data_IF_505853202682
#
_entry.id   IF_505853202682
#
_cell.length_a   1.000
_cell.length_b   1.000
_cell.length_c   1.000
_cell.angle_alpha   90.00
_cell.angle_beta   90.00
_cell.angle_gamma   90.00
#
_symmetry.space_group_name_H-M   'P 1'
#
loop_
_entity.id
_entity.type
_entity.pdbx_description
1 polymer ?
#
# COMPACT_ATOMS: atom_id res chain seq x y z
N UNK A 1 -64.47 -16.99 -45.99
CA UNK A 1 -63.40 -16.78 -44.90
C UNK A 1 -61.93 -16.73 -45.34
N UNK A 2 -61.33 -16.60 -46.80
CA UNK A 2 -60.07 -16.86 -46.78
C UNK A 2 -59.41 -15.31 -47.44
N UNK A 3 -60.20 -14.25 -47.95
CA UNK A 3 -59.81 -13.30 -48.16
C UNK A 3 -59.36 -12.00 -47.24
N UNK A 4 -60.07 -12.17 -45.80
CA UNK A 4 -60.05 -11.39 -44.62
C UNK A 4 -58.81 -10.95 -44.31
N UNK A 5 -58.11 -12.91 -43.90
CA UNK A 5 -56.82 -13.36 -42.97
C UNK A 5 -55.72 -12.61 -43.57
N UNK A 6 -55.98 -12.96 -45.91
CA UNK A 6 -55.04 -12.42 -46.32
C UNK A 6 -54.73 -10.61 -46.44
N UNK A 7 -55.89 -10.22 -46.33
CA UNK A 7 -55.58 -8.99 -46.02
C UNK A 7 -54.84 -8.10 -45.02
N UNK A 8 -55.06 -8.74 -43.97
CA UNK A 8 -54.89 -8.60 -42.50
C UNK A 8 -53.12 -9.25 -42.38
N UNK A 9 -53.16 -9.85 -43.43
CA UNK A 9 -51.33 -10.48 -42.93
C UNK A 9 -50.79 -9.08 -43.87
N UNK A 10 -51.01 -8.97 -45.12
CA UNK A 10 -50.18 -7.91 -46.39
C UNK A 10 -50.13 -6.55 -45.18
N UNK A 11 -50.65 -6.05 -44.36
CA UNK A 11 -50.99 -4.99 -43.67
C UNK A 11 -49.78 -5.05 -42.68
N UNK A 12 -50.00 -6.22 -41.88
CA UNK A 12 -48.96 -6.36 -41.02
C UNK A 12 -47.75 -6.56 -41.33
N UNK A 13 -47.24 -6.85 -42.49
CA UNK A 13 -45.88 -6.92 -43.33
C UNK A 13 -45.94 -6.18 -43.60
N UNK A 14 -46.51 -4.92 -43.97
CA UNK A 14 -45.99 -3.92 -44.35
C UNK A 14 -45.55 -2.85 -43.40
N UNK A 15 -46.05 -3.01 -42.21
CA UNK A 15 -46.34 -2.39 -41.14
C UNK A 15 -44.60 -2.82 -40.46
N UNK A 16 -44.54 -4.13 -40.64
CA UNK A 16 -43.18 -4.49 -40.42
C UNK A 16 -41.84 -4.06 -40.87
N UNK A 17 -42.21 -3.85 -42.35
CA UNK A 17 -41.18 -3.54 -43.08
C UNK A 17 -41.30 -2.06 -42.91
N UNK A 18 -42.43 -1.50 -43.00
CA UNK A 18 -41.92 0.46 -42.39
C UNK A 18 -40.92 0.36 -41.00
N UNK A 19 -41.57 -0.34 -40.35
CA UNK A 19 -40.49 -0.31 -39.12
C UNK A 19 -39.57 -1.14 -38.91
N UNK A 20 -39.08 -2.00 -39.97
CA UNK A 20 -37.71 -2.60 -39.98
C UNK A 20 -36.69 -1.03 -40.98
N UNK A 21 -37.14 -0.47 -41.88
CA UNK A 21 -36.86 0.68 -42.61
C UNK A 21 -36.39 1.87 -41.67
N UNK A 22 -37.49 1.73 -40.67
CA UNK A 22 -37.41 2.92 -39.50
C UNK A 22 -35.72 2.84 -38.59
N UNK A 23 -35.95 1.46 -38.45
CA UNK A 23 -34.52 1.13 -37.54
C UNK A 23 -34.02 0.87 -38.68
N UNK A 24 -33.37 0.56 -39.59
CA UNK A 24 -32.27 0.89 -40.77
C UNK A 24 -31.72 2.26 -40.35
N UNK A 25 -33.18 3.39 -41.14
CA UNK A 25 -32.76 4.87 -41.05
C UNK A 25 -31.82 4.84 -39.57
N UNK A 26 -32.14 4.86 -38.36
CA UNK A 26 -31.88 4.98 -37.11
C UNK A 26 -30.34 4.66 -37.38
N UNK A 27 -29.78 3.37 -37.43
CA UNK A 27 -28.64 2.98 -37.34
C UNK A 27 -27.97 3.59 -38.59
N UNK A 28 -28.38 3.69 -40.00
CA UNK A 28 -27.53 4.84 -40.43
C UNK A 28 -27.52 6.12 -39.76
N UNK A 29 -28.34 6.33 -39.46
CA UNK A 29 -28.12 7.59 -38.71
C UNK A 29 -27.16 7.78 -37.65
N UNK A 30 -27.46 6.63 -36.96
CA UNK A 30 -25.81 6.78 -35.41
C UNK A 30 -24.75 6.24 -36.56
N UNK A 31 -24.79 5.66 -37.56
CA UNK A 31 -23.27 5.49 -38.37
C UNK A 31 -23.60 7.00 -38.85
N UNK A 32 -23.96 7.67 -39.61
CA UNK A 32 -24.02 8.92 -40.11
C UNK A 32 -23.92 9.63 -39.37
N UNK A 33 -23.82 10.11 -37.84
CA UNK A 33 -24.04 10.90 -36.54
C UNK A 33 -22.51 10.47 -36.10
N UNK A 34 -21.75 9.20 -35.93
CA UNK A 34 -20.54 8.84 -35.88
C UNK A 34 -19.10 8.92 -36.84
N UNK A 35 -19.77 9.40 -37.87
CA UNK A 35 -18.84 9.87 -39.37
C UNK A 35 -18.64 10.87 -39.34
N UNK A 36 -20.03 11.83 -39.19
CA UNK A 36 -19.74 13.51 -38.77
C UNK A 36 -19.10 13.83 -37.52
N UNK A 37 -19.18 12.98 -36.51
CA UNK A 37 -18.08 13.12 -35.35
C UNK A 37 -16.73 13.14 -35.19
N UNK A 38 -16.75 11.76 -36.13
CA UNK A 38 -15.04 11.39 -36.48
C UNK A 38 -14.29 12.39 -37.67
N UNK A 39 -15.24 12.77 -38.41
CA UNK A 39 -14.93 13.65 -39.63
C UNK A 39 -14.81 15.04 -38.82
N UNK A 40 -15.55 15.90 -38.15
CA UNK A 40 -15.48 17.13 -37.08
C UNK A 40 -14.28 16.73 -35.87
N UNK A 41 -14.66 15.74 -35.36
CA UNK A 41 -13.02 15.28 -34.47
C UNK A 41 -11.53 15.53 -34.69
N UNK A 42 -11.55 14.50 -36.35
CA UNK A 42 -10.54 14.92 -36.94
C UNK A 42 -10.07 16.58 -37.49
N UNK A 43 -11.00 17.20 -37.90
CA UNK A 43 -10.68 18.97 -38.54
C UNK A 43 -10.40 19.64 -36.97
N UNK A 44 -11.52 19.37 -35.50
CA UNK A 44 -10.84 20.16 -34.35
C UNK A 44 -9.82 19.78 -34.00
N UNK A 45 -9.18 18.34 -33.84
CA UNK A 45 -8.17 17.90 -33.13
C UNK A 45 -7.17 18.91 -33.78
N UNK A 46 -7.03 19.63 -34.81
CA UNK A 46 -5.98 20.27 -36.01
C UNK A 46 -5.17 19.12 -36.14
N UNK A 47 -5.04 18.98 -37.72
CA UNK A 47 -3.94 18.57 -38.28
C UNK A 47 -2.74 19.73 -37.97
N UNK A 48 -2.18 18.35 -37.08
CA UNK A 48 -0.65 19.44 -37.06
C UNK A 48 -0.46 20.54 -36.02
N UNK A 49 -0.44 20.82 -34.69
CA UNK A 49 0.63 21.15 -34.36
C UNK A 49 2.22 20.28 -34.96
N UNK A 50 3.11 21.00 -35.65
CA UNK A 50 3.80 20.59 -36.50
C UNK A 50 4.70 19.22 -35.86
N UNK A 51 4.39 18.28 -37.08
CA UNK A 51 4.94 16.59 -36.63
C UNK A 51 6.38 17.24 -36.76
N UNK A 52 7.25 17.74 -35.20
CA UNK A 52 8.25 18.18 -35.17
C UNK A 52 8.95 16.91 -35.55
N UNK A 53 9.61 17.24 -36.57
CA UNK A 53 10.96 15.42 -37.02
C UNK A 53 11.94 15.13 -35.90
N UNK A 54 12.10 15.89 -34.87
CA UNK A 54 12.34 14.62 -33.77
C UNK A 54 11.46 13.40 -32.82
N UNK A 55 10.06 13.68 -33.63
CA UNK A 55 9.06 12.59 -32.84
C UNK A 55 9.34 11.42 -33.58
N UNK A 56 10.06 11.36 -35.08
CA UNK A 56 10.17 10.46 -35.49
C UNK A 56 11.24 9.57 -35.01
N UNK A 57 12.13 9.88 -34.19
CA UNK A 57 13.03 9.76 -33.84
C UNK A 57 12.75 9.34 -31.84
N UNK A 58 12.00 9.97 -31.44
CA UNK A 58 11.47 10.19 -30.19
C UNK A 58 10.50 9.86 -29.90
N UNK A 59 9.96 8.93 -29.74
CA UNK A 59 7.92 8.97 -29.42
C UNK A 59 8.12 9.88 -28.61
N UNK A 60 6.70 10.51 -28.62
CA UNK A 60 5.96 11.55 -27.44
C UNK A 60 5.78 10.51 -26.10
N UNK A 61 6.40 11.00 -25.44
CA UNK A 61 6.96 10.69 -23.95
C UNK A 61 6.06 11.17 -22.67
N UNK A 62 5.73 12.43 -23.60
CA UNK A 62 4.82 13.56 -21.88
C UNK A 62 3.70 13.65 -23.09
N UNK A 63 2.86 13.49 -22.12
CA UNK A 63 1.03 14.12 -22.21
C UNK A 63 0.70 14.74 -21.18
N UNK A 64 0.54 16.21 -21.72
CA UNK A 64 0.25 17.09 -20.64
C UNK A 64 -1.55 16.65 -20.17
N UNK A 65 -1.63 16.72 -18.46
CA UNK A 65 -2.88 16.67 -18.60
C UNK A 65 -4.00 17.50 -19.03
N UNK A 66 -5.17 17.45 -19.60
CA UNK A 66 -6.24 18.45 -19.38
C UNK A 66 -6.37 19.40 -17.90
N UNK A 67 -6.34 20.84 -18.37
CA UNK A 67 -6.40 21.62 -17.17
C UNK A 67 -8.09 22.19 -16.30
N UNK A 68 -8.21 22.42 -15.38
CA UNK A 68 -9.26 22.02 -14.77
C UNK A 68 -10.45 22.98 -15.55
N UNK A 69 -10.18 24.05 -16.46
CA UNK A 69 -11.05 24.99 -17.26
C UNK A 69 -11.57 23.64 -18.24
N UNK A 70 -11.09 22.29 -18.79
CA UNK A 70 -11.28 21.96 -19.92
C UNK A 70 -12.49 20.42 -19.23
N UNK A 71 -13.40 20.78 -18.78
CA UNK A 71 -13.97 19.67 -18.33
C UNK A 71 -14.40 18.51 -18.90
N UNK A 72 -14.34 18.62 -20.51
CA UNK A 72 -15.31 17.52 -21.23
C UNK A 72 -14.12 16.47 -21.36
N UNK A 73 -12.29 17.30 -21.80
CA UNK A 73 -11.65 16.90 -21.61
C UNK A 73 -11.01 15.73 -20.78
N UNK A 74 -11.21 16.46 -19.36
CA UNK A 74 -11.61 15.48 -18.05
C UNK A 74 -12.23 14.49 -18.27
N UNK A 75 -13.91 14.81 -18.30
CA UNK A 75 -14.88 13.43 -18.67
C UNK A 75 -14.41 12.67 -18.99
N UNK A 76 -13.84 13.15 -20.51
CA UNK A 76 -13.73 11.64 -21.59
C UNK A 76 -12.34 11.52 -20.97
N UNK A 77 -11.02 11.35 -19.99
CA UNK A 77 -10.58 10.70 -19.89
C UNK A 77 -10.33 10.25 -18.90
N UNK A 78 -11.88 9.80 -18.23
CA UNK A 78 -11.95 9.45 -16.51
C UNK A 78 -12.92 7.77 -17.50
N UNK A 79 -14.06 8.33 -18.03
CA UNK A 79 -14.43 7.45 -19.38
C UNK A 79 -13.73 6.19 -19.88
N UNK A 80 -12.88 7.22 -20.45
CA UNK A 80 -11.69 6.29 -21.29
C UNK A 80 -11.00 5.31 -20.20
N UNK A 81 -10.61 5.29 -19.31
CA UNK A 81 -9.91 4.71 -18.22
C UNK A 81 -10.66 4.07 -17.57
N UNK A 82 -11.75 4.73 -17.22
CA UNK A 82 -12.87 3.54 -16.31
C UNK A 82 -13.09 2.30 -17.69
N UNK A 83 -13.56 2.52 -19.01
CA UNK A 83 -13.33 1.34 -19.78
C UNK A 83 -12.40 0.74 -20.12
N UNK A 84 -10.82 1.40 -20.07
CA UNK A 84 -9.60 0.53 -20.16
C UNK A 84 -9.67 -0.70 -18.63
N UNK A 85 -9.71 -0.23 -17.80
CA UNK A 85 -9.97 -0.62 -16.62
C UNK A 85 -10.68 -2.05 -16.16
N UNK A 86 -11.87 -1.48 -16.63
CA UNK A 86 -13.17 -2.49 -17.00
C UNK A 86 -12.64 -3.65 -18.01
N UNK A 87 -12.07 -3.27 -18.83
CA UNK A 87 -11.51 -3.74 -20.32
C UNK A 87 -10.20 -5.59 -19.28
N UNK A 88 -9.80 -4.66 -18.54
CA UNK A 88 -8.28 -5.51 -18.18
C UNK A 88 -9.07 -6.02 -17.17
N UNK A 89 -10.03 -5.56 -16.13
CA UNK A 89 -10.62 -6.54 -15.17
C UNK A 89 -11.17 -7.98 -15.84
N UNK A 90 -11.74 -7.88 -17.30
CA UNK A 90 -12.26 -8.83 -17.78
C UNK A 90 -11.86 -9.96 -17.89
N UNK A 91 -10.41 -9.68 -18.68
CA UNK A 91 -8.79 -10.28 -18.61
C UNK A 91 -8.64 -11.23 -17.74
N UNK A 92 -8.79 -10.88 -16.37
CA UNK A 92 -9.11 -11.84 -15.48
C UNK A 92 -9.19 -12.77 -14.86
N UNK A 93 -8.84 -14.06 -14.40
CA UNK A 93 -9.35 -15.30 -14.10
C UNK A 93 -10.70 -15.18 -12.65
N UNK A 94 -11.72 -15.53 -13.25
CA UNK A 94 -12.94 -15.40 -12.14
C UNK A 94 -13.09 -16.40 -11.40
N UNK A 95 -14.10 -16.41 -10.31
CA UNK A 95 -13.47 -17.10 -9.55
C UNK A 95 -14.20 -18.81 -9.87
N UNK A 96 -14.96 -19.10 -10.37
CA UNK A 96 -15.32 -19.88 -11.44
C UNK A 96 -14.09 -20.80 -12.43
N UNK A 97 -13.59 -19.66 -12.73
CA UNK A 97 -12.35 -20.31 -14.07
C UNK A 97 -10.85 -20.64 -13.44
N UNK A 98 -10.95 -20.30 -11.99
CA UNK A 98 -10.40 -20.55 -11.00
C UNK A 98 -10.54 -22.02 -10.12
N UNK A 99 -11.57 -22.29 -10.08
CA UNK A 99 -11.61 -23.74 -9.83
C UNK A 99 -11.66 -24.74 -10.93
N UNK A 100 -12.36 -24.43 -12.05
CA UNK A 100 -12.04 -25.08 -12.90
C UNK A 100 -10.85 -25.59 -13.72
N UNK A 101 -9.73 -24.40 -13.18
CA UNK A 101 -8.01 -24.68 -13.27
C UNK A 101 -7.87 -25.62 -12.35
N UNK A 102 -8.21 -25.46 -11.09
CA UNK A 102 -7.86 -26.68 -9.58
C UNK A 102 -8.18 -27.89 -10.32
N UNK A 103 -9.71 -28.29 -10.53
CA UNK A 103 -9.93 -29.64 -11.39
C UNK A 103 -9.16 -30.24 -12.62
N UNK A 104 -8.72 -29.71 -13.54
CA UNK A 104 -7.79 -29.52 -14.37
C UNK A 104 -7.03 -30.05 -13.96
N UNK A 105 -5.95 -29.45 -13.03
CA UNK A 105 -4.85 -29.72 -12.41
C UNK A 105 -4.70 -30.95 -11.56
N UNK A 106 -5.74 -31.22 -10.75
CA UNK A 106 -6.14 -32.58 -10.21
C UNK A 106 -5.81 -33.22 -10.99
N UNK A 107 -6.96 -33.29 -12.53
CA UNK A 107 -7.53 -34.67 -12.75
C UNK A 107 -5.87 -35.10 -14.06
N UNK A 108 -5.30 -34.18 -13.66
CA UNK A 108 -3.85 -34.21 -14.73
C UNK A 108 -2.60 -34.71 -14.02
N UNK A 109 -2.62 -34.69 -12.15
CA UNK A 109 -2.22 -35.03 -11.46
C UNK A 109 -1.09 -36.39 -12.14
N UNK A 110 0.27 -36.40 -11.46
CA UNK A 110 0.91 -37.68 -11.40
C UNK A 110 1.45 -37.89 -9.91
N UNK A 111 1.14 -38.94 -9.28
CA UNK A 111 1.46 -39.64 -7.94
C UNK A 111 2.71 -39.09 -7.43
N UNK A 112 2.66 -38.24 -6.23
CA UNK A 112 4.24 -38.34 -6.39
C UNK A 112 4.74 -39.52 -5.12
N UNK A 113 5.98 -38.92 -5.59
CA UNK A 113 7.48 -40.82 -5.69
C UNK A 113 7.77 -40.47 -3.80
N UNK A 114 7.79 -39.11 -3.62
CA UNK A 114 7.86 -38.88 -2.06
C UNK A 114 7.23 -37.63 -1.64
N UNK A 115 6.52 -38.37 -1.03
CA UNK A 115 5.67 -36.93 -0.10
C UNK A 115 4.60 -36.63 -0.60
N UNK A 116 3.60 -36.37 0.06
CA UNK A 116 1.33 -36.30 0.02
C UNK A 116 1.43 -34.86 -1.23
N UNK A 117 2.39 -34.31 -2.09
CA UNK A 117 2.05 -33.50 -2.62
C UNK A 117 1.72 -34.10 -4.07
N UNK A 118 0.56 -33.15 -4.92
CA UNK A 118 0.20 -33.80 -6.12
C UNK A 118 1.18 -32.57 -6.71
N UNK A 119 2.11 -33.84 -8.20
CA UNK A 119 2.60 -33.17 -8.70
C UNK A 119 2.03 -33.12 -10.46
N UNK A 120 2.46 -32.46 -10.95
CA UNK A 120 2.29 -32.53 -12.43
C UNK A 120 3.90 -32.25 -13.60
N UNK A 121 3.96 -33.19 -14.51
CA UNK A 121 4.62 -33.04 -15.25
C UNK A 121 4.51 -32.01 -16.90
N UNK A 122 5.39 -31.76 -17.66
CA UNK A 122 5.27 -30.97 -18.41
C UNK A 122 4.48 -31.33 -19.68
N UNK A 123 4.67 -32.31 -20.04
CA UNK A 123 2.85 -32.89 -20.98
C UNK A 123 1.89 -32.89 -20.75
N UNK A 124 1.58 -32.77 -19.31
CA UNK A 124 0.15 -33.08 -18.61
C UNK A 124 -0.23 -31.34 -18.28
N UNK A 125 0.98 -30.19 -18.11
CA UNK A 125 1.02 -28.98 -18.10
C UNK A 125 0.55 -28.44 -19.12
N UNK A 126 0.71 -28.81 -20.32
CA UNK A 126 0.58 -28.18 -21.73
C UNK A 126 -0.77 -28.51 -21.91
N UNK A 127 -1.09 -30.24 -22.17
CA UNK A 127 -2.51 -30.57 -22.00
C UNK A 127 -3.57 -29.71 -20.91
N UNK A 128 -3.33 -29.50 -19.74
CA UNK A 128 -3.88 -28.27 -19.05
C UNK A 128 -4.36 -27.23 -19.37
N UNK A 129 -2.60 -26.61 -19.99
CA UNK A 129 -2.90 -25.55 -20.66
C UNK A 129 -3.63 -25.30 -22.35
N UNK A 130 -4.16 -25.94 -22.67
CA UNK A 130 -4.64 -26.43 -23.99
C UNK A 130 -7.09 -26.65 -23.61
N UNK A 131 -6.56 -27.38 -22.44
CA UNK A 131 -8.08 -27.53 -22.34
C UNK A 131 -8.59 -26.18 -21.19
N UNK A 132 -7.34 -25.39 -20.30
CA UNK A 132 -7.90 -24.29 -19.91
C UNK A 132 -8.26 -22.97 -20.72
N UNK A 133 -8.90 -22.19 -20.47
CA UNK A 133 -9.51 -21.33 -20.83
C UNK A 133 -8.81 -20.30 -21.53
N UNK A 134 -9.13 -19.63 -22.28
CA UNK A 134 -7.98 -18.14 -23.47
C UNK A 134 -7.21 -16.94 -22.21
N UNK A 135 -8.20 -17.04 -20.98
CA UNK A 135 -7.43 -16.35 -20.16
C UNK A 135 -6.12 -17.13 -19.43
N UNK A 136 -6.08 -18.16 -19.26
CA UNK A 136 -4.94 -19.26 -18.52
C UNK A 136 -4.16 -18.86 -19.46
N UNK A 137 -3.72 -18.98 -20.81
CA UNK A 137 -2.95 -19.21 -21.64
C UNK A 137 -1.66 -18.30 -21.08
N UNK A 138 -2.03 -17.51 -21.04
CA UNK A 138 -0.34 -16.51 -20.35
C UNK A 138 0.31 -17.04 -18.88
N UNK A 139 -0.16 -17.96 -18.26
CA UNK A 139 0.36 -18.66 -17.52
C UNK A 139 1.21 -19.95 -17.51
N UNK A 140 0.55 -20.67 -19.01
CA UNK A 140 0.82 -22.18 -19.00
C UNK A 140 2.28 -21.37 -20.41
N UNK A 141 3.55 -21.11 -19.47
CA UNK A 141 4.60 -21.16 -20.38
C UNK A 141 6.06 -21.63 -19.89
N UNK A 142 6.82 -22.02 -21.16
CA UNK A 142 8.44 -23.04 -20.71
C UNK A 142 9.15 -21.88 -19.53
N UNK A 143 9.08 -20.38 -19.52
CA UNK A 143 9.59 -19.46 -18.26
C UNK A 143 8.34 -20.03 -17.01
N UNK A 144 7.38 -19.89 -16.66
CA UNK A 144 6.54 -20.17 -15.14
C UNK A 144 7.13 -22.00 -15.52
N UNK A 145 6.89 -22.60 -16.37
CA UNK A 145 7.06 -23.75 -15.88
C UNK A 145 8.30 -24.08 -14.71
N UNK A 146 9.41 -23.68 -15.38
CA UNK A 146 11.17 -23.32 -15.34
C UNK A 146 11.25 -23.16 -13.85
N UNK A 147 10.25 -21.82 -13.77
CA UNK A 147 10.66 -21.15 -12.91
C UNK A 147 10.53 -22.03 -11.32
N UNK A 148 9.32 -22.65 -11.58
CA UNK A 148 8.68 -23.40 -10.82
C UNK A 148 9.49 -24.71 -10.17
N UNK A 149 9.95 -25.10 -11.18
CA UNK A 149 10.88 -26.74 -10.87
C UNK A 149 11.77 -25.93 -10.17
N UNK A 150 11.38 -26.98 -8.97
CA UNK A 150 12.64 -26.98 -7.58
C UNK A 150 13.56 -28.60 -7.51
N UNK A 151 14.12 -28.64 -7.98
CA UNK A 151 15.11 -29.34 -7.36
C UNK A 151 14.71 -31.19 -7.67
N UNK A 152 13.58 -31.24 -8.42
CA UNK A 152 12.97 -32.35 -8.72
C UNK A 152 13.91 -33.14 -9.69
N UNK A 153 14.41 -34.48 -9.60
CA UNK A 153 14.88 -35.63 -11.03
C UNK A 153 13.85 -35.58 -12.30
N UNK A 154 12.71 -35.63 -11.87
CA UNK A 154 11.87 -36.01 -12.93
C UNK A 154 11.31 -35.07 -13.82
N UNK A 155 11.48 -33.45 -13.27
CA UNK A 155 10.91 -32.44 -14.04
C UNK A 155 9.52 -32.20 -13.54
N UNK A 156 9.07 -32.39 -12.34
CA UNK A 156 7.74 -32.23 -11.87
C UNK A 156 7.72 -30.84 -11.49
N UNK A 157 6.52 -30.39 -11.52
CA UNK A 157 6.05 -29.09 -10.80
C UNK A 157 4.72 -29.29 -9.42
N UNK A 158 5.20 -29.10 -8.48
CA UNK A 158 4.10 -29.25 -7.40
C UNK A 158 2.62 -28.65 -8.03
N UNK A 159 1.65 -28.95 -7.76
CA UNK A 159 0.48 -28.25 -8.63
C UNK A 159 -0.27 -27.21 -7.76
N UNK A 160 0.27 -27.31 -6.30
CA UNK A 160 -0.03 -26.35 -5.56
C UNK A 160 0.40 -25.15 -5.63
N UNK A 161 1.64 -25.05 -5.78
CA UNK A 161 3.01 -24.06 -6.08
C UNK A 161 2.34 -23.52 -7.08
N UNK A 162 2.01 -24.13 -8.56
CA UNK A 162 1.58 -23.28 -9.48
C UNK A 162 0.30 -22.87 -9.45
N UNK A 163 -0.94 -23.02 -8.79
CA UNK A 163 -2.16 -22.80 -8.35
C UNK A 163 -2.01 -21.35 -7.64
N UNK A 164 -1.06 -21.60 -6.57
CA UNK A 164 -0.92 -20.35 -5.84
C UNK A 164 -0.27 -18.93 -6.43
N UNK A 165 1.12 -19.51 -8.33
CA UNK A 165 1.49 -18.46 -8.47
C UNK A 165 0.45 -17.58 -9.41
N UNK A 166 -0.56 -18.28 -9.96
CA UNK A 166 -1.62 -18.24 -10.65
C UNK A 166 -2.38 -17.22 -9.93
N UNK A 167 -3.41 -17.81 -8.96
CA UNK A 167 -4.26 -16.90 -7.41
C UNK A 167 -3.11 -15.40 -7.20
N UNK A 168 -1.71 -15.42 -7.05
CA UNK A 168 -1.32 -14.34 -6.57
C UNK A 168 -0.98 -13.49 -7.67
N UNK A 169 -0.59 -13.87 -8.97
CA UNK A 169 -0.71 -13.10 -9.89
C UNK A 169 -2.15 -12.70 -10.63
N UNK A 170 -3.48 -12.97 -10.65
CA UNK A 170 -4.56 -12.75 -10.75
C UNK A 170 -4.58 -11.14 -9.75
N UNK A 171 -4.89 -11.62 -8.45
CA UNK A 171 -4.51 -11.00 -6.87
C UNK A 171 -4.06 -9.80 -7.46
N UNK A 172 -2.59 -9.93 -7.57
CA UNK A 172 -1.63 -8.69 -7.45
C UNK A 172 -2.02 -7.54 -8.85
N UNK A 173 -3.28 -8.39 -10.31
CA UNK A 173 -3.53 -7.45 -11.08
C UNK A 173 -4.60 -6.95 -10.93
N UNK A 174 -5.91 -7.93 -10.18
CA UNK A 174 -6.56 -7.17 -9.27
C UNK A 174 -6.83 -6.23 -8.56
N UNK A 175 -6.04 -6.30 -7.43
CA UNK A 175 -5.60 -4.89 -6.81
C UNK A 175 -4.95 -3.92 -6.87
N UNK A 176 -4.34 -3.91 -8.31
CA UNK A 176 -3.88 -2.95 -9.03
C UNK A 176 -5.11 -2.64 -9.48
N UNK A 177 -5.71 -3.01 -10.25
CA UNK A 177 -6.91 -2.52 -11.52
C UNK A 177 -7.58 -1.73 -10.04
N UNK A 178 -7.87 -2.09 -9.11
CA UNK A 178 -9.02 -1.67 -8.54
C UNK A 178 -8.01 -0.42 -7.21
N UNK A 179 -6.97 -0.52 -7.22
CA UNK A 179 -6.35 0.60 -6.96
C UNK A 179 -6.24 1.82 -8.11
N UNK A 180 -5.98 1.33 -9.35
CA UNK A 180 -6.03 2.16 -10.15
C UNK A 180 -7.43 3.09 -10.52
N UNK A 181 -8.53 2.50 -9.89
CA UNK A 181 -9.96 3.18 -10.22
C UNK A 181 -10.33 4.40 -9.34
N UNK A 182 -9.57 4.68 -8.45
CA UNK A 182 -8.80 5.85 -7.29
C UNK A 182 -7.99 7.04 -7.80
N UNK A 183 -6.80 6.90 -8.94
CA UNK A 183 -5.83 7.11 -9.10
C UNK A 183 -6.78 8.20 -10.27
N UNK A 184 -7.82 9.58 -9.59
CA UNK A 184 -8.05 10.31 -10.21
C UNK A 184 -7.20 11.05 -11.39
N UNK A 185 -6.07 11.34 -11.36
CA UNK A 185 -5.16 11.80 -12.18
C UNK A 185 -4.85 10.63 -13.47
N UNK A 186 -4.65 9.45 -13.34
CA UNK A 186 -4.10 8.34 -14.13
C UNK A 186 -2.61 8.72 -14.04
N UNK A 187 -2.03 8.85 -13.31
CA UNK A 187 -0.17 8.93 -13.07
C UNK A 187 0.19 7.96 -12.86
N UNK A 188 -0.46 7.12 -12.04
CA UNK A 188 -0.10 5.88 -11.59
C UNK A 188 0.30 5.66 -9.93
N UNK A 189 -0.05 7.31 -9.19
CA UNK A 189 0.25 7.61 -7.94
C UNK A 189 -1.21 7.99 -7.09
N UNK A 190 -1.48 7.33 -6.11
CA UNK A 190 -2.13 8.00 -5.34
C UNK A 190 -2.09 8.87 -4.18
N UNK A 191 -3.32 9.82 -4.06
CA UNK A 191 -3.28 11.24 -2.95
C UNK A 191 -3.61 10.23 -1.76
N UNK A 192 -3.69 11.26 -0.83
CA UNK A 192 -4.39 10.90 0.85
C UNK A 192 -5.83 10.79 0.58
N UNK A 193 -6.86 11.70 -0.33
CA UNK A 193 -8.25 11.38 -0.68
C UNK A 193 -8.51 10.19 -1.05
N UNK A 194 -7.33 9.98 -2.54
CA UNK A 194 -7.56 9.07 -3.17
C UNK A 194 -7.43 7.28 -2.28
N UNK A 195 -6.61 7.17 -1.09
CA UNK A 195 -6.54 6.55 -0.61
C UNK A 195 -7.50 6.06 0.95
N UNK A 196 -8.26 7.26 1.19
CA UNK A 196 -8.66 7.29 2.30
C UNK A 196 -10.36 6.98 1.54
N UNK A 197 -10.74 7.47 0.07
CA UNK A 197 -12.23 6.65 -0.11
C UNK A 197 -11.91 4.77 -0.48
N UNK A 198 -10.23 4.68 -0.83
CA UNK A 198 -10.32 3.31 -1.04
C UNK A 198 -10.34 2.50 0.15
N UNK A 199 -9.59 3.36 1.52
CA UNK A 199 -9.52 2.46 2.63
C UNK A 199 -11.80 2.56 3.18
N UNK A 200 -12.12 3.88 3.27
CA UNK A 200 -13.26 3.92 3.15
C UNK A 200 -14.08 2.45 2.78
N UNK A 201 -14.33 2.26 1.23
CA UNK A 201 -15.27 1.58 0.75
C UNK A 201 -14.38 -0.37 1.23
N UNK A 202 -13.55 -0.17 1.76
CA UNK A 202 -12.86 -1.40 2.10
C UNK A 202 -13.31 -2.10 3.41
N UNK A 203 -13.79 -1.14 4.12
CA UNK A 203 -14.24 -1.26 5.57
C UNK A 203 -15.50 -1.92 5.48
N UNK A 204 -16.11 -2.11 4.55
CA UNK A 204 -17.69 -3.30 5.13
C UNK A 204 -17.29 -4.27 4.43
N UNK A 205 -16.01 -4.37 3.71
CA UNK A 205 -15.46 -5.55 3.53
C UNK A 205 -14.71 -6.54 4.31
N UNK A 206 -14.55 -5.87 5.49
CA UNK A 206 -13.37 -6.64 6.27
C UNK A 206 -14.42 -6.89 7.78
N UNK A 207 -14.90 -8.64 8.36
CA UNK A 207 -15.47 -8.48 9.40
C UNK A 207 -14.84 -8.21 10.27
N UNK A 208 -13.61 -8.06 10.47
CA UNK A 208 -12.80 -7.84 11.81
C UNK A 208 -12.88 -6.38 12.11
N UNK A 209 -13.33 -5.71 10.96
CA UNK A 209 -13.60 -4.24 11.32
C UNK A 209 -15.44 -3.50 11.89
N UNK A 210 -16.47 -4.89 11.48
CA UNK A 210 -17.76 -4.21 11.58
C UNK A 210 -18.39 -4.36 12.51
N UNK A 211 -17.48 -4.32 13.75
CA UNK A 211 -17.70 -3.99 15.22
C UNK A 211 -17.47 -2.25 15.52
N UNK A 212 -17.04 -1.84 14.64
CA UNK A 212 -16.77 -0.05 14.54
C UNK A 212 -17.59 0.84 14.71
N UNK A 213 -18.16 1.52 15.22
CA UNK A 213 -18.74 2.50 15.21
C UNK A 213 -18.32 3.35 13.90
N UNK A 214 -19.48 3.97 13.23
CA UNK A 214 -19.55 4.49 12.15
C UNK A 214 -18.92 6.13 12.58
N UNK A 215 -19.39 6.86 13.56
CA UNK A 215 -18.54 7.95 14.53
C UNK A 215 -16.93 8.18 14.08
N UNK A 216 -16.19 6.58 14.28
CA UNK A 216 -14.92 6.30 14.39
C UNK A 216 -14.24 6.33 13.02
N UNK A 217 -15.02 5.93 12.04
CA UNK A 217 -14.40 5.72 10.52
C UNK A 217 -13.86 6.75 10.10
N UNK A 218 -13.88 7.95 10.43
CA UNK A 218 -12.60 8.88 9.77
C UNK A 218 -11.53 8.93 10.67
N UNK A 219 -11.50 8.65 12.27
CA UNK A 219 -10.35 8.66 12.69
C UNK A 219 -9.26 7.18 12.18
N UNK A 220 -10.24 6.21 11.67
CA UNK A 220 -10.02 4.56 11.44
C UNK A 220 -9.06 4.52 9.81
N UNK A 221 -10.11 5.61 9.45
CA UNK A 221 -9.29 5.99 7.85
C UNK A 221 -8.13 6.83 8.03
N UNK A 222 -8.16 7.88 8.66
CA UNK A 222 -7.03 8.70 9.36
C UNK A 222 -5.78 7.74 9.35
N UNK A 223 -6.38 6.67 10.15
CA UNK A 223 -4.96 6.29 10.83
C UNK A 223 -4.27 5.39 9.91
N UNK A 224 -5.14 4.55 9.61
CA UNK A 224 -4.79 3.80 8.05
C UNK A 224 -4.11 4.58 7.12
N UNK A 225 -4.87 5.34 6.62
CA UNK A 225 -3.94 6.35 5.57
C UNK A 225 -2.48 6.84 5.92
N UNK A 226 -2.68 7.17 7.17
CA UNK A 226 -1.35 7.65 7.55
C UNK A 226 -0.12 6.52 7.71
N UNK A 227 -0.43 5.58 7.72
CA UNK A 227 0.58 4.66 8.23
C UNK A 227 1.25 4.36 6.43
N UNK A 228 0.08 4.01 5.47
CA UNK A 228 0.98 4.26 4.04
C UNK A 228 1.75 5.38 4.21
N UNK A 229 1.08 6.75 3.83
CA UNK A 229 2.21 7.51 3.77
C UNK A 229 2.81 7.75 4.44
N UNK A 230 2.92 7.65 5.64
CA UNK A 230 4.38 7.34 6.44
C UNK A 230 5.53 7.08 6.25
N UNK A 231 5.14 5.55 5.79
CA UNK A 231 6.50 4.82 5.60
C UNK A 231 7.27 4.49 3.59
N UNK A 232 5.40 5.41 2.97
CA UNK A 232 6.21 5.12 0.97
C UNK A 232 5.90 6.53 0.68
N UNK A 233 6.03 7.56 1.55
CA UNK A 233 6.13 8.64 1.22
C UNK A 233 7.02 9.37 1.89
N UNK A 234 8.40 9.00 2.08
CA UNK A 234 9.28 9.66 3.14
C UNK A 234 9.89 10.69 2.97
N UNK A 235 9.77 11.59 1.46
CA UNK A 235 9.71 12.94 1.36
C UNK A 235 8.77 13.89 0.59
N UNK A 236 7.64 13.34 1.70
CA UNK A 236 6.15 13.93 2.17
C UNK A 236 5.80 14.24 1.21
N UNK A 237 6.28 13.97 -0.45
CA UNK A 237 5.34 14.94 -1.87
C UNK A 237 3.76 14.37 -1.81
N UNK A 238 2.83 14.00 -0.98
CA UNK A 238 1.64 13.88 -1.03
C UNK A 238 1.02 12.58 -1.97
N UNK A 239 2.09 11.93 -2.92
CA UNK A 239 2.03 11.10 -3.87
C UNK A 239 2.78 9.29 -3.48
N UNK A 240 1.47 8.61 -3.04
CA UNK A 240 2.59 7.13 -3.52
C UNK A 240 2.24 6.60 -4.61
N UNK A 241 3.21 5.80 -5.39
CA UNK A 241 3.31 4.80 -6.20
C UNK A 241 2.48 3.60 -6.24
N UNK A 242 1.11 3.63 -7.26
CA UNK A 242 0.38 1.95 -6.62
C UNK A 242 1.38 0.67 -6.84
N UNK A 243 2.28 0.87 -7.48
CA UNK A 243 3.31 -0.49 -7.24
C UNK A 243 4.53 -0.50 -5.92
N UNK A 244 4.56 0.66 -5.51
CA UNK A 244 5.36 0.78 -3.83
C UNK A 244 3.58 -0.05 -3.22
N UNK A 245 2.72 0.75 -3.11
CA UNK A 245 1.69 0.01 -1.98
C UNK A 245 1.42 -1.55 -2.12
N UNK A 246 1.45 -2.36 -3.86
CA UNK A 246 1.80 -3.75 -4.04
C UNK A 246 2.47 -4.01 -3.58
N UNK A 247 3.81 -3.91 -3.19
CA UNK A 247 4.98 -4.28 -2.86
C UNK A 247 4.91 -4.10 -0.75
N UNK A 248 4.23 -3.24 -0.22
CA UNK A 248 4.70 -3.18 1.10
C UNK A 248 3.83 -4.52 1.47
N UNK A 249 4.42 -4.90 2.87
CA UNK A 249 3.73 -5.90 3.51
C UNK A 249 2.34 -5.55 4.07
N UNK A 250 2.11 -3.94 4.35
CA UNK A 250 1.37 -3.45 5.36
C UNK A 250 -0.20 -3.52 4.33
N UNK A 251 -0.48 -3.59 2.81
CA UNK A 251 -1.54 -3.75 2.49
C UNK A 251 -1.86 -5.48 2.53
N UNK A 252 -1.20 -6.46 2.88
CA UNK A 252 -1.24 -7.61 3.20
C UNK A 252 -1.47 -7.83 4.69
N UNK A 253 -1.19 -7.07 5.22
CA UNK A 253 -1.66 -6.53 6.91
C UNK A 253 -3.46 -6.37 6.92
N UNK A 254 -3.30 -5.27 6.06
CA UNK A 254 -4.78 -5.23 5.71
C UNK A 254 -5.96 -5.69 5.46
N UNK A 255 -5.35 -6.62 4.48
CA UNK A 255 -6.20 -7.45 3.38
C UNK A 255 -6.54 -8.77 4.69
N UNK A 256 -5.34 -8.62 5.08
CA UNK A 256 -5.95 -10.22 6.46
C UNK A 256 -6.61 -9.64 7.33
N UNK A 257 -7.77 -8.62 7.53
CA UNK A 257 -9.26 -8.68 8.24
C UNK A 257 -10.07 -9.00 7.64
N UNK A 258 -10.01 -9.68 6.17
CA UNK A 258 -10.98 -10.24 5.81
C UNK A 258 -11.38 -11.99 6.21
N UNK A 259 -10.04 -11.99 6.85
CA UNK A 259 -10.47 -13.42 7.37
C UNK A 259 -11.03 -13.34 8.60
N UNK A 260 -12.20 -14.17 9.04
CA UNK A 260 -13.11 -14.01 9.96
C UNK A 260 -12.94 -14.49 11.49
N UNK A 261 -11.67 -15.95 10.83
CA UNK A 261 -11.43 -16.32 12.41
C UNK A 261 -9.47 -16.13 12.78
N UNK A 262 -9.31 -15.04 12.22
CA UNK A 262 -8.25 -14.17 12.62
C UNK A 262 -7.93 -14.04 14.34
N UNK A 263 -7.28 -14.83 14.89
CA UNK A 263 -6.68 -15.24 16.11
C UNK A 263 -6.54 -13.88 17.06
N UNK A 264 -6.86 -13.91 18.33
CA UNK A 264 -6.93 -12.53 19.00
C UNK A 264 -5.18 -11.99 19.28
N UNK A 265 -4.50 -13.03 18.95
CA UNK A 265 -2.71 -12.38 18.73
C UNK A 265 -2.73 -11.73 17.75
N UNK A 266 -2.85 -12.56 16.77
CA UNK A 266 -3.18 -11.90 14.93
C UNK A 266 -3.48 -10.05 15.12
N UNK A 267 -4.28 -10.24 15.44
CA UNK A 267 -5.44 -9.09 15.65
C UNK A 267 -4.22 -8.24 16.74
N UNK A 268 -4.02 -7.98 17.68
CA UNK A 268 -3.19 -7.52 18.99
C UNK A 268 -1.78 -6.81 17.92
N UNK A 269 -1.27 -8.14 17.22
CA UNK A 269 0.32 -7.92 16.13
C UNK A 269 -0.53 -6.78 14.97
N UNK A 270 -1.44 -7.14 14.62
CA UNK A 270 -1.93 -6.33 13.07
C UNK A 270 -2.28 -4.74 13.63
N UNK A 271 -1.56 -3.90 13.18
CA UNK A 271 -1.86 -2.26 13.15
C UNK A 271 -3.14 -1.69 12.93
N UNK A 272 -3.63 -2.33 11.55
CA UNK A 272 -4.89 -2.43 10.95
C UNK A 272 -6.32 -2.80 11.83
N UNK A 273 -5.59 -3.40 12.40
CA UNK A 273 -6.87 -4.42 13.39
C UNK A 273 -7.79 -2.74 14.05
N UNK A 274 -9.53 -3.21 14.58
CA UNK A 274 -10.19 -2.54 15.32
C UNK A 274 -9.39 -2.47 16.62
N UNK A 275 -9.05 -3.16 17.41
CA UNK A 275 -7.89 -3.49 18.36
C UNK A 275 -6.83 -2.53 18.35
N UNK A 276 -5.98 -2.43 17.63
CA UNK A 276 -5.00 -1.77 17.65
C UNK A 276 -5.37 -0.25 17.31
N UNK A 277 -6.11 0.00 16.42
CA UNK A 277 -6.79 1.64 15.92
C UNK A 277 -7.46 2.08 17.33
N UNK A 278 -8.39 1.53 17.82
CA UNK A 278 -8.85 2.02 18.96
C UNK A 278 -8.16 2.19 20.20
N UNK A 279 -7.24 1.63 20.76
CA UNK A 279 -5.88 1.13 21.55
C UNK A 279 -4.84 2.89 21.33
N UNK A 280 -4.39 3.21 19.66
CA UNK A 280 -3.86 3.92 19.27
C UNK A 280 -4.84 5.79 19.74
N UNK A 281 -5.81 5.46 19.25
CA UNK A 281 -7.03 6.79 19.44
C UNK A 281 -7.17 6.65 20.95
N UNK A 282 -7.09 5.95 21.84
CA UNK A 282 -7.32 5.79 23.27
C UNK A 282 -6.81 6.49 24.16
N UNK A 283 -5.03 5.69 23.62
CA UNK A 283 -4.11 7.02 24.58
C UNK A 283 -4.25 8.16 24.03
N UNK A 284 -4.43 8.46 22.92
CA UNK A 284 -4.61 10.41 22.19
C UNK A 284 -5.76 10.95 23.06
N UNK A 285 -6.90 10.16 23.46
CA UNK A 285 -7.79 10.74 24.70
C UNK A 285 -7.78 10.96 25.41
N UNK A 286 -6.52 9.93 26.75
CA UNK A 286 -6.29 9.79 27.68
C UNK A 286 -5.45 11.00 27.51
N UNK A 287 -4.41 11.26 27.14
CA UNK A 287 -3.62 12.77 27.46
C UNK A 287 -4.29 13.89 27.00
N UNK A 288 -5.64 14.20 25.95
CA UNK A 288 -6.47 15.24 25.78
C UNK A 288 -7.03 15.24 26.72
N UNK A 289 -6.86 15.98 28.25
CA UNK A 289 -7.59 16.33 28.89
C UNK A 289 -8.54 17.38 29.53
N UNK A 290 -8.26 18.36 28.29
CA UNK A 290 -9.27 19.49 28.29
C UNK A 290 -10.06 19.00 27.04
N UNK A 291 -9.77 18.09 26.65
CA UNK A 291 -11.34 17.11 25.61
C UNK A 291 -11.25 18.48 24.12
N UNK A 292 -10.18 18.97 23.95
CA UNK A 292 -10.22 20.02 23.09
C UNK A 292 -10.22 19.79 21.53
N UNK A 293 -9.47 18.00 21.65
CA UNK A 293 -9.21 17.73 20.39
C UNK A 293 -7.97 17.80 19.95
N UNK A 294 -7.24 18.56 20.54
CA UNK A 294 -5.65 18.57 20.18
C UNK A 294 -4.61 18.41 21.31
N UNK A 295 -3.47 17.94 21.12
CA UNK A 295 -2.26 17.88 22.90
C UNK A 295 -1.81 19.18 22.93
N UNK A 296 -1.55 19.43 23.72
CA UNK A 296 -0.36 20.89 24.15
C UNK A 296 1.22 19.62 24.47
N UNK A 297 1.99 20.35 25.10
CA UNK A 297 2.86 19.79 25.23
C UNK A 297 2.82 19.06 26.42
N UNK A 298 2.52 19.74 27.43
CA UNK A 298 2.37 19.41 28.72
C UNK A 298 1.81 17.89 28.82
N UNK A 299 0.58 17.97 28.14
CA UNK A 299 0.06 16.49 27.49
C UNK A 299 0.88 15.06 26.98
N UNK A 300 1.26 15.56 26.01
CA UNK A 300 2.07 14.67 25.21
C UNK A 300 3.14 14.21 26.09
N UNK A 301 3.92 15.08 26.75
CA UNK A 301 5.21 15.06 27.43
C UNK A 301 4.44 13.26 29.07
N UNK A 302 3.48 13.13 28.96
CA UNK A 302 2.60 12.09 29.46
C UNK A 302 2.54 11.05 28.89
N UNK A 303 3.50 10.95 27.65
CA UNK A 303 2.94 9.48 26.90
C UNK A 303 3.80 8.58 26.75
N UNK A 304 3.25 7.45 26.95
CA UNK A 304 3.59 5.87 27.33
C UNK A 304 4.29 6.35 28.91
N UNK A 305 5.96 6.20 29.13
CA UNK A 305 5.96 6.04 30.52
C UNK A 305 6.62 7.78 30.73
N UNK A 306 5.98 8.84 29.96
CA UNK A 306 6.36 10.18 30.81
C UNK A 306 8.09 9.75 30.24
N UNK A 307 8.53 9.47 29.68
CA UNK A 307 10.42 9.36 29.90
C UNK A 307 11.03 10.77 28.70
N UNK A 308 9.95 10.74 28.04
CA UNK A 308 10.70 11.75 26.75
C UNK A 308 11.12 12.81 27.14
N UNK A 309 12.39 13.44 26.80
CA UNK A 309 13.17 14.68 27.24
C UNK A 309 12.32 15.83 27.19
N UNK A 310 12.42 16.46 27.74
CA UNK A 310 11.41 18.13 27.23
C UNK A 310 12.19 18.49 26.48
N UNK A 311 13.60 18.40 25.72
CA UNK A 311 14.16 18.96 25.13
C UNK A 311 13.81 18.18 23.83
N UNK A 312 13.56 17.15 23.71
CA UNK A 312 12.57 16.56 22.53
C UNK A 312 11.71 16.46 21.92
N UNK A 313 10.78 17.02 22.94
CA UNK A 313 9.42 17.75 23.02
C UNK A 313 9.43 18.50 22.35
N UNK A 314 10.20 19.94 22.67
CA UNK A 314 10.52 21.32 22.24
C UNK A 314 10.75 20.79 20.68
N UNK A 315 11.53 20.36 20.47
CA UNK A 315 11.86 20.47 18.95
C UNK A 315 11.06 19.61 18.27
N UNK A 316 9.84 18.52 18.77
CA UNK A 316 8.70 17.95 18.25
C UNK A 316 7.23 19.46 17.75
N UNK A 317 7.03 20.07 19.22
CA UNK A 317 6.26 21.04 18.68
C UNK A 317 6.95 21.98 17.61
N UNK A 318 8.39 22.26 17.85
CA UNK A 318 8.90 23.64 16.71
C UNK A 318 9.08 22.76 15.22
N UNK A 319 9.51 21.51 14.96
CA UNK A 319 9.31 20.91 13.81
C UNK A 319 8.11 20.26 12.94
N UNK A 320 7.44 20.01 13.65
CA UNK A 320 5.80 19.49 13.62
C UNK A 320 4.55 20.40 13.16
N UNK A 321 3.70 20.16 12.18
CA UNK A 321 2.48 21.15 12.41
C UNK A 321 1.86 21.27 13.84
N UNK A 322 1.99 21.87 14.15
CA UNK A 322 1.19 22.91 15.44
C UNK A 322 -0.18 24.01 15.25
N UNK A 323 -1.05 23.78 15.98
CA UNK A 323 -2.10 24.67 15.78
C UNK A 323 -2.25 25.64 17.14
N UNK A 324 -1.50 27.02 17.27
CA UNK A 324 -1.49 27.62 18.62
C UNK A 324 -0.75 27.03 19.94
N UNK A 325 -0.06 26.03 19.04
CA UNK A 325 0.94 25.48 20.29
C UNK A 325 0.63 24.07 20.52
N UNK A 326 -0.53 23.72 19.73
CA UNK A 326 -1.03 22.24 19.99
C UNK A 326 -1.06 21.26 19.05
N UNK A 327 -1.01 19.95 19.09
CA UNK A 327 -0.60 18.87 17.62
C UNK A 327 -2.44 18.41 17.09
N UNK A 328 -2.57 18.32 16.26
CA UNK A 328 -3.93 17.15 15.88
C UNK A 328 -3.63 15.87 15.46
N UNK A 329 -4.70 15.44 16.03
CA UNK A 329 -4.65 13.54 15.83
C UNK A 329 -3.91 13.11 14.52
N UNK A 330 -3.24 13.65 13.54
CA UNK A 330 -2.78 13.25 12.36
C UNK A 330 -1.23 13.73 12.70
N UNK A 331 -1.42 14.39 13.30
CA UNK A 331 0.20 15.00 13.57
C UNK A 331 0.68 13.67 14.53
N UNK A 332 -0.15 13.33 15.46
CA UNK A 332 0.47 12.54 16.49
C UNK A 332 0.59 10.98 16.15
N UNK A 333 -0.42 10.87 15.08
CA UNK A 333 -0.51 9.50 14.57
C UNK A 333 1.64 9.48 13.57
N UNK A 334 1.64 10.24 13.36
CA UNK A 334 3.06 10.86 13.27
C UNK A 334 4.09 10.52 13.84
N UNK A 335 4.15 11.16 14.49
CA UNK A 335 4.80 10.73 16.28
C UNK A 335 4.78 8.89 16.08
N UNK A 336 3.79 8.42 16.84
CA UNK A 336 3.64 7.46 17.61
C UNK A 336 4.03 6.52 16.15
N UNK A 337 3.62 6.23 14.86
CA UNK A 337 4.63 5.75 14.02
C UNK A 337 6.14 5.81 13.90
N UNK A 338 6.58 7.06 14.25
CA UNK A 338 8.27 6.93 14.25
C UNK A 338 8.59 6.47 15.74
N UNK A 339 8.06 6.18 16.61
CA UNK A 339 8.08 5.95 18.12
C UNK A 339 8.15 4.78 18.41
N UNK A 340 7.40 4.05 17.69
CA UNK A 340 7.35 2.32 17.20
C UNK A 340 8.41 1.51 16.68
N UNK A 341 8.23 2.40 15.37
CA UNK A 341 8.73 1.71 14.24
C UNK A 341 10.35 2.39 14.08
N UNK A 342 11.34 2.97 15.03
CA UNK A 342 12.62 2.81 15.15
C UNK A 342 13.59 2.77 14.71
N UNK A 343 13.66 1.26 14.31
CA UNK A 343 14.35 0.57 13.24
C UNK A 343 14.50 1.12 11.53
N UNK A 344 12.88 1.61 11.15
CA UNK A 344 12.76 2.04 9.77
C UNK A 344 13.29 3.10 9.28
N UNK A 345 13.60 2.84 7.71
CA UNK A 345 14.72 4.33 7.23
C UNK A 345 13.17 5.47 7.49
N UNK A 346 12.52 5.49 7.55
CA UNK A 346 11.37 6.22 7.58
C UNK A 346 11.41 7.15 8.83
N UNK A 347 10.92 6.26 9.92
CA UNK A 347 10.71 6.82 11.02
C UNK A 347 12.22 7.29 11.72
N UNK A 348 13.07 6.81 11.19
CA UNK A 348 14.77 7.21 11.59
C UNK A 348 14.92 8.58 10.94
N UNK A 349 14.69 8.74 9.65
CA UNK A 349 14.19 10.03 9.10
C UNK A 349 13.20 11.19 9.85
N UNK A 350 12.49 10.63 10.01
CA UNK A 350 11.59 11.74 10.98
C UNK A 350 12.19 12.04 12.71
N UNK A 351 13.15 11.58 13.10
CA UNK A 351 13.84 11.60 14.03
C UNK A 351 14.75 12.26 14.28
N UNK A 352 15.37 11.82 12.68
CA UNK A 352 16.81 12.68 12.71
C UNK A 352 16.12 13.99 12.43
N UNK A 353 14.99 14.86 11.42
CA UNK A 353 14.72 16.16 11.46
C UNK A 353 14.95 16.59 12.81
N UNK A 354 14.18 16.18 13.82
CA UNK A 354 14.01 16.33 15.29
C UNK A 354 15.23 16.89 15.33
N UNK A 355 16.00 15.99 15.44
CA UNK A 355 17.35 16.25 15.89
C UNK A 355 18.66 17.23 15.25
N UNK A 356 18.47 17.15 14.37
CA UNK A 356 19.34 18.30 13.24
C UNK A 356 18.65 19.71 13.32
N UNK A 357 18.87 20.67 14.69
CA UNK A 357 18.97 21.72 14.75
C UNK A 357 18.46 22.72 14.07
N UNK A 358 19.31 22.75 13.16
CA UNK A 358 20.24 23.47 11.83
C UNK A 358 20.00 23.27 10.75
N UNK A 359 19.37 22.25 10.63
CA UNK A 359 18.75 21.18 9.08
C UNK A 359 20.20 21.50 8.38
N UNK A 360 21.30 21.20 8.70
CA UNK A 360 22.48 21.05 7.84
C UNK A 360 22.33 19.84 7.45
N UNK A 361 21.45 18.85 7.36
CA UNK A 361 21.65 17.13 7.18
C UNK A 361 22.57 15.99 7.98
N UNK A 362 23.39 16.72 9.11
CA UNK A 362 24.17 15.85 9.81
C UNK A 362 23.71 16.59 11.39
N UNK A 363 24.27 15.46 12.23
CA UNK A 363 24.26 15.62 13.36
C UNK A 363 26.09 15.98 14.09
N UNK A 364 26.03 17.40 14.62
CA UNK A 364 27.52 17.71 14.77
C UNK A 364 27.54 17.81 15.91
N UNK A 365 28.70 17.55 17.28
CA UNK A 365 28.88 17.51 18.55
C UNK A 365 28.03 17.91 19.60
N UNK A 366 27.84 19.48 18.68
CA UNK A 366 27.04 20.49 19.91
C UNK A 366 25.28 20.06 19.84
N UNK A 367 24.84 19.57 18.51
CA UNK A 367 23.83 18.82 18.82
C UNK A 367 23.56 17.73 19.62
N UNK A 368 24.38 16.59 19.73
CA UNK A 368 24.60 15.81 20.52
C UNK A 368 24.37 15.91 21.66
N UNK A 369 25.81 17.35 22.68
CA UNK A 369 25.46 17.97 23.72
C UNK A 369 24.16 18.39 24.35
N UNK A 370 23.97 19.07 22.76
CA UNK A 370 22.46 20.00 23.56
C UNK A 370 21.07 18.75 23.73
N UNK A 371 21.12 17.85 23.00
CA UNK A 371 20.11 16.62 23.77
C UNK A 371 20.64 15.76 25.35
N UNK A 372 22.17 15.59 24.94
CA UNK A 372 22.81 14.93 26.17
C UNK A 372 22.25 15.91 27.50
N UNK A 373 22.55 17.14 27.78
CA UNK A 373 22.36 18.21 28.56
C UNK A 373 21.17 17.95 29.58
N UNK A 374 20.18 17.31 29.22
CA UNK A 374 18.96 16.86 29.83
C UNK A 374 18.89 15.10 30.31
N UNK A 375 19.92 14.43 30.03
CA UNK A 375 20.24 13.37 30.72
C UNK A 375 21.07 13.51 31.83
N UNK A 376 22.16 14.01 31.73
CA UNK A 376 23.23 14.42 32.33
C UNK A 376 23.22 14.70 33.97
N UNK A 377 22.11 13.55 34.43
CA UNK A 377 22.75 13.15 36.24
C UNK A 377 24.15 12.04 36.38
N UNK A 378 24.14 11.67 35.01
CA UNK A 378 25.57 10.34 35.69
C UNK A 378 26.09 10.62 33.87
N UNK A 379 27.48 9.75 34.30
CA UNK A 379 29.01 10.25 33.28
C UNK A 379 29.17 9.92 32.41
N UNK A 380 28.07 10.16 31.43
CA UNK A 380 28.50 9.53 29.81
C UNK A 380 28.37 11.01 28.53
N UNK A 381 30.05 10.47 28.47
CA UNK A 381 30.19 11.44 27.90
C UNK A 381 30.00 11.56 25.98
N UNK A 382 29.55 12.17 25.26
CA UNK A 382 29.30 12.52 23.66
C UNK A 382 30.31 12.07 23.23
N UNK A 383 31.49 11.51 23.40
CA UNK A 383 32.21 11.00 22.83
C UNK A 383 32.33 9.16 22.34
N UNK A 384 30.94 8.87 23.23
CA UNK A 384 30.81 7.32 23.32
C UNK A 384 29.46 7.19 21.80
N UNK A 385 29.12 8.44 21.70
CA UNK A 385 28.05 7.92 20.65
C UNK A 385 28.68 8.18 19.06
N UNK A 386 30.16 8.87 19.18
CA UNK A 386 30.63 8.72 17.97
C UNK A 386 31.52 7.82 18.04
N UNK A 387 32.20 7.54 19.11
CA UNK A 387 32.60 6.18 18.76
C UNK A 387 31.90 4.55 18.35
N UNK A 388 30.52 4.75 18.06
CA UNK A 388 29.67 3.55 17.56
C UNK A 388 29.71 3.61 16.35
N UNK A 389 30.18 4.87 15.87
CA UNK A 389 30.24 4.92 14.11
C UNK A 389 31.33 4.28 13.84
N UNK A 390 31.84 3.77 12.89
CA UNK A 390 33.18 3.62 12.73
C UNK A 390 33.08 4.52 11.25
N UNK A 391 33.40 5.48 11.09
CA UNK A 391 32.67 6.62 9.93
C UNK A 391 33.98 7.20 9.27
N UNK A 392 33.81 7.68 8.38
CA UNK A 392 34.71 8.56 7.12
C UNK A 392 35.17 9.38 7.47
N UNK A 393 33.91 10.34 8.60
CA UNK A 393 34.06 11.57 8.92
C UNK A 393 33.83 11.77 10.77
N UNK A 394 34.51 11.51 11.55
CA UNK A 394 34.12 11.14 13.18
C UNK A 394 33.37 12.57 14.02
N UNK A 395 33.10 13.53 13.09
CA UNK A 395 32.84 15.13 13.46
C UNK A 395 30.89 15.24 12.76
N UNK A 396 30.76 14.38 12.07
CA UNK A 396 29.73 14.76 11.51
C UNK A 396 28.72 13.22 11.02
N UNK A 397 27.72 13.20 11.93
CA UNK A 397 26.81 11.66 11.77
C UNK A 397 25.61 12.25 10.46
N UNK A 398 25.19 11.73 9.75
CA UNK A 398 24.38 11.75 8.32
C UNK A 398 22.97 11.03 8.90
N UNK A 399 22.09 11.17 8.80
CA UNK A 399 21.05 9.90 8.30
C UNK A 399 21.54 9.12 7.66
N UNK A 400 22.27 8.65 6.62
CA UNK A 400 22.51 7.55 5.92
C UNK A 400 23.39 6.53 6.60
N UNK A 401 24.34 7.58 7.46
CA UNK A 401 25.38 7.14 8.87
C UNK A 401 24.24 6.11 9.98
N UNK A 402 23.36 6.69 10.28
CA UNK A 402 22.49 6.01 10.94
C UNK A 402 21.50 4.99 10.51
N UNK A 403 21.74 4.66 9.16
CA UNK A 403 20.77 3.80 8.30
C UNK A 403 21.88 2.58 8.35
N UNK A 404 23.11 2.56 7.42
CA UNK A 404 24.01 2.03 7.63
C UNK A 404 24.67 1.65 8.95
N UNK A 405 24.89 2.08 10.31
CA UNK A 405 24.84 1.34 11.22
C UNK A 405 24.07 0.00 11.53
N UNK A 406 22.70 0.10 11.57
CA UNK A 406 22.04 -0.98 12.08
C UNK A 406 21.58 -0.57 13.67
N UNK A 407 22.13 0.61 14.00
CA UNK A 407 21.91 0.83 15.46
C UNK A 407 21.59 2.28 15.92
N UNK A 408 20.84 3.07 14.50
CA UNK A 408 20.33 4.06 14.60
C UNK A 408 18.90 4.51 15.34
N UNK A 409 18.00 3.11 15.65
CA UNK A 409 17.28 2.71 16.45
C UNK A 409 17.78 3.16 18.15
N UNK A 410 18.95 2.47 18.68
CA UNK A 410 19.30 2.87 19.86
C UNK A 410 20.15 3.81 20.22
N UNK A 411 20.52 4.62 19.33
CA UNK A 411 21.14 5.90 19.38
C UNK A 411 20.26 7.12 19.25
N UNK A 412 19.11 7.00 18.56
CA UNK A 412 17.99 7.98 18.58
C UNK A 412 17.29 7.56 20.01
N UNK A 413 16.80 6.70 20.40
CA UNK A 413 16.06 6.19 21.59
C UNK A 413 16.76 6.73 23.22
N UNK A 414 18.39 6.44 23.12
CA UNK A 414 19.22 7.11 23.87
C UNK A 414 19.42 8.39 24.10
N UNK A 415 19.12 9.40 22.84
CA UNK A 415 18.80 10.83 22.59
C UNK A 415 17.94 11.69 23.13
N UNK A 416 16.30 10.76 22.99
CA UNK A 416 14.92 11.01 22.85
C UNK A 416 14.48 10.50 24.35
N UNK A 417 14.71 9.58 25.04
CA UNK A 417 14.51 8.91 25.99
C UNK A 417 15.07 8.38 26.85
N UNK A 418 15.03 8.95 28.38
CA UNK A 418 15.39 8.53 29.48
C UNK A 418 15.70 6.88 29.77
N UNK A 419 14.48 6.35 29.76
CA UNK A 419 14.24 5.01 29.81
C UNK A 419 15.01 4.19 28.75
N UNK A 420 15.19 4.79 27.34
CA UNK A 420 16.04 4.27 26.28
C UNK A 420 17.39 4.17 26.47
N UNK A 421 18.14 5.26 27.34
CA UNK A 421 19.29 5.43 28.26
C UNK A 421 19.61 4.66 29.23
N UNK A 422 18.43 4.31 29.99
CA UNK A 422 18.81 3.56 31.27
C UNK A 422 18.74 1.71 30.64
N UNK A 423 18.24 1.68 29.73
CA UNK A 423 18.19 0.38 29.28
C UNK A 423 19.70 -0.10 28.73
N UNK A 424 20.38 0.86 28.15
CA UNK A 424 21.47 0.99 27.26
C UNK A 424 22.39 0.88 28.54
N UNK A 425 22.76 1.65 29.32
CA UNK A 425 23.74 1.86 30.51
C UNK A 425 23.63 0.42 31.26
N UNK A 426 22.43 -0.29 31.41
CA UNK A 426 22.19 -1.17 32.33
C UNK A 426 22.15 -2.68 30.97
N UNK A 427 22.52 -2.17 29.85
CA UNK A 427 22.51 -3.63 28.90
C UNK A 427 23.53 -4.74 29.14
N UNK A 428 24.51 -4.31 29.88
CA UNK A 428 25.88 -5.55 30.47
C UNK A 428 25.00 -6.31 32.09
N UNK A 429 24.03 -5.73 32.88
CA UNK A 429 23.70 -6.06 33.89
C UNK A 429 22.55 -6.92 33.49
N UNK A 430 21.92 -6.27 32.79
CA UNK A 430 20.56 -7.30 32.44
C UNK A 430 20.70 -8.51 31.35
N UNK A 431 21.82 -8.24 30.57
CA UNK A 431 22.31 -9.60 30.30
C UNK A 431 22.64 -10.84 30.95
N UNK A 432 23.00 -9.91 32.05
CA UNK A 432 24.15 -11.11 33.24
C UNK A 432 22.52 -11.85 33.99
N UNK A 433 21.62 -10.67 34.20
CA UNK A 433 20.35 -11.52 34.92
C UNK A 433 19.96 -12.65 34.05
N UNK A 434 19.65 -12.41 32.81
CA UNK A 434 18.45 -13.01 31.93
C UNK A 434 19.37 -14.41 31.53
N UNK A 435 20.86 -14.48 32.01
CA UNK A 435 21.74 -15.73 31.27
C UNK A 435 21.80 -16.61 33.24
N UNK A 436 21.78 -15.64 34.23
CA UNK A 436 21.66 -16.15 35.70
C UNK A 436 20.15 -17.03 35.79
N UNK A 437 19.28 -16.43 35.05
CA UNK A 437 17.61 -17.03 35.18
C UNK A 437 17.34 -18.10 34.39
N UNK A 438 18.53 -18.25 33.17
CA UNK A 438 18.22 -19.46 31.97
C UNK A 438 19.02 -20.78 32.56
N UNK A 439 19.83 -20.14 33.77
CA UNK A 439 20.99 -21.34 34.07
C UNK A 439 20.37 -22.06 35.40
N UNK A 440 18.94 -21.42 36.04
CA UNK A 440 18.53 -21.80 37.55
C UNK A 440 17.60 -23.12 37.20
N UNK A 441 17.16 -23.19 36.09
CA UNK A 441 15.85 -24.04 35.57
C UNK A 441 16.27 -25.42 35.06
N UNK A 442 18.22 -25.82 34.92
CA UNK A 442 19.19 -27.32 34.71
C UNK A 442 19.55 -27.84 35.19
N UNK A 443 19.28 -27.08 36.90
CA UNK A 443 19.89 -27.88 37.73
C UNK A 443 18.90 -29.15 38.65
N UNK A 444 17.54 -29.00 38.42
CA UNK A 444 16.52 -29.92 39.22
C UNK A 444 15.98 -30.87 37.80
N UNK A 445 16.78 -31.80 37.36
CA UNK A 445 15.97 -33.27 36.90
C UNK A 445 16.67 -34.50 37.16
#
# INVERSE_FOLDING_TARGET
MSNDKLAHWKDLLKKRLAASRKDDSKKKKSEEETELFSKYYSEWKGTGRSRDRSYDTIPRFYYRLPAEDEVLLQKLREESRAVFLQRKSRELLDNEELQNLWFLLDKHQVPPLTGDEAMINYESFLKVGEKAGVKCKQFFTARVYAKLLHNDPYGCISIMQFFNYVMRKVWLHQTRIGLSLYDVAGQGYLRESDLENYILELIPTLPQLDGLEKSFYSFYVCTAVRKFFFFLDPLRTGKIKIQDILACSFLDDLLELRDEELSKESQESNWFSAPSALRVYGQYLNLDKDHNGMLSKEELSRYGTGTLTSVFLDRVYQECLTYDGEMDYKTYLDFVLALENRKEPAALQYIFKLLDMENKGYLNVFSLNYFFRVLHSTFLRPVWVVLLFHQHNPYKITLQDLVNSSQGDTVTSILIDLNGFWTYENREVLVASDNDSNTADLDDT
#
